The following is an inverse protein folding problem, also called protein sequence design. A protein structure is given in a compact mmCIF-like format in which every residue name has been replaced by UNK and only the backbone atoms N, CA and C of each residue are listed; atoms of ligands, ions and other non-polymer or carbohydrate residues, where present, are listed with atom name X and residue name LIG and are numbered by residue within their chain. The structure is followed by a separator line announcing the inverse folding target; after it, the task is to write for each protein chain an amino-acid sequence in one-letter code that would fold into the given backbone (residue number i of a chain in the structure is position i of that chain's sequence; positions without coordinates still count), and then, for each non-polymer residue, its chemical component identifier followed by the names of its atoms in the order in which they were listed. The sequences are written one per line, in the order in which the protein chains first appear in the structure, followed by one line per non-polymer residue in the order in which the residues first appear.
data_IF_367596141088
#
_entry.id   IF_367596141088
#
_cell.length_a   1.000
_cell.length_b   1.000
_cell.length_c   1.000
_cell.angle_alpha   90.00
_cell.angle_beta   90.00
_cell.angle_gamma   90.00
#
_symmetry.space_group_name_H-M   'P 1'
#
loop_
_entity.id
_entity.type
_entity.pdbx_description
1 polymer ?
#
# COMPACT_ATOMS: atom_id res chain seq x y z
N UNK A 1 -17.08 32.12 17.66
CA UNK A 1 -15.64 30.83 18.06
C UNK A 1 -15.95 29.73 17.42
N UNK A 2 -16.18 29.63 16.78
CA UNK A 2 -16.56 28.05 16.18
C UNK A 2 -15.21 26.81 16.86
N UNK A 3 -15.72 26.14 17.78
CA UNK A 3 -15.37 24.91 18.34
C UNK A 3 -14.72 23.89 17.18
N UNK A 4 -13.44 23.71 17.28
CA UNK A 4 -12.80 22.64 16.38
C UNK A 4 -13.97 21.39 16.03
N UNK A 5 -14.37 21.61 15.08
CA UNK A 5 -14.99 19.62 14.92
C UNK A 5 -13.72 18.56 15.47
N UNK A 6 -13.97 18.50 16.26
CA UNK A 6 -13.38 16.76 16.80
C UNK A 6 -13.63 15.78 15.89
N UNK A 7 -13.50 15.90 14.75
CA UNK A 7 -13.30 14.34 14.06
C UNK A 7 -13.53 12.97 14.61
N UNK A 8 -14.57 12.69 15.07
CA UNK A 8 -14.25 11.30 16.05
C UNK A 8 -13.51 10.43 15.21
N UNK A 9 -12.82 9.51 15.64
CA UNK A 9 -12.07 8.89 15.00
C UNK A 9 -13.51 7.31 15.32
N UNK A 10 -13.32 6.95 14.00
CA UNK A 10 -13.94 5.63 13.77
C UNK A 10 -12.84 4.38 14.34
N UNK A 11 -13.49 3.56 15.11
CA UNK A 11 -12.99 2.41 15.92
C UNK A 11 -13.05 0.81 14.49
N UNK A 12 -13.73 1.06 13.94
CA UNK A 12 -13.71 -0.05 13.09
C UNK A 12 -13.83 0.17 11.84
N UNK A 13 -12.86 -0.37 10.86
CA UNK A 13 -12.70 -0.65 9.49
C UNK A 13 -12.57 -1.53 8.89
N UNK A 14 -13.43 -1.45 7.67
CA UNK A 14 -13.09 -2.70 6.39
C UNK A 14 -12.57 -2.66 5.26
N UNK A 15 -11.38 -3.58 5.66
CA UNK A 15 -10.12 -3.22 4.50
C UNK A 15 -10.67 -4.08 3.49
N UNK A 16 -10.17 -4.09 1.92
CA UNK A 16 -10.34 -4.94 1.05
C UNK A 16 -8.61 -4.71 -0.06
N UNK A 17 -7.98 -5.40 0.10
CA UNK A 17 -6.41 -5.68 -0.53
C UNK A 17 -6.96 -6.60 -1.85
N UNK A 18 -6.60 -6.12 -3.16
CA UNK A 18 -6.96 -6.29 -4.40
C UNK A 18 -5.45 -7.09 -5.00
N UNK A 19 -5.42 -8.21 -4.17
CA UNK A 19 -4.53 -9.36 -4.92
C UNK A 19 -4.16 -9.32 -6.22
N UNK A 20 -4.03 -8.50 -7.49
CA UNK A 20 -3.78 -8.73 -8.74
C UNK A 20 -2.85 -9.64 -9.24
N UNK A 21 -3.50 -10.59 -10.16
CA UNK A 21 -2.37 -11.20 -11.32
C UNK A 21 -1.57 -10.77 -12.01
N UNK A 22 -0.55 -10.70 -12.19
CA UNK A 22 0.16 -9.73 -13.07
C UNK A 22 0.92 -10.29 -14.02
N UNK A 23 0.49 -10.54 -15.65
CA UNK A 23 1.02 -11.47 -16.23
C UNK A 23 2.10 -10.46 -17.41
N UNK A 24 2.55 -11.42 -17.65
CA UNK A 24 3.71 -11.04 -19.34
C UNK A 24 2.86 -11.02 -20.52
N UNK A 25 2.80 -10.15 -21.51
CA UNK A 25 1.93 -9.96 -22.54
C UNK A 25 0.73 -9.53 -22.60
N UNK A 26 0.19 -9.64 -21.39
CA UNK A 26 -1.13 -8.49 -20.97
C UNK A 26 -1.33 -7.35 -21.16
N UNK A 27 -2.08 -6.86 -21.99
CA UNK A 27 -2.11 -5.39 -22.37
C UNK A 27 -3.20 -4.65 -20.95
N UNK A 28 -2.06 -3.09 -20.68
CA UNK A 28 -2.36 -2.32 -19.77
C UNK A 28 -4.54 -2.41 -19.92
N UNK A 29 -4.86 -2.36 -21.06
CA UNK A 29 -6.27 -2.14 -20.81
C UNK A 29 -7.21 -3.76 -19.87
N UNK A 30 -7.10 -4.52 -20.49
CA UNK A 30 -7.23 -5.86 -19.98
C UNK A 30 -7.35 -6.22 -18.71
N UNK A 31 -6.07 -6.04 -17.91
CA UNK A 31 -5.73 -5.27 -16.38
C UNK A 31 -6.36 -4.35 -15.84
N UNK A 32 -6.64 -3.21 -16.31
CA UNK A 32 -7.77 -2.24 -16.13
C UNK A 32 -8.95 -2.77 -15.76
N UNK A 33 -9.43 -3.48 -16.80
CA UNK A 33 -11.02 -4.52 -16.54
C UNK A 33 -11.13 -5.09 -15.65
N UNK A 34 -9.86 -5.67 -15.54
CA UNK A 34 -9.88 -6.93 -14.04
C UNK A 34 -9.93 -5.88 -12.93
N UNK A 35 -9.44 -4.81 -12.48
CA UNK A 35 -9.29 -4.19 -11.66
C UNK A 35 -10.51 -3.68 -11.55
N UNK A 36 -11.28 -3.08 -12.29
CA UNK A 36 -12.43 -2.76 -12.67
C UNK A 36 -13.79 -3.37 -11.98
N UNK A 37 -13.33 -5.00 -12.26
CA UNK A 37 -14.31 -5.99 -12.20
C UNK A 37 -14.31 -6.44 -10.74
N UNK A 38 -12.93 -6.44 -10.21
CA UNK A 38 -12.83 -6.45 -8.62
C UNK A 38 -13.31 -5.41 -7.95
N UNK A 39 -13.31 -4.28 -8.42
CA UNK A 39 -13.95 -3.06 -7.23
C UNK A 39 -14.77 -3.06 -7.56
N UNK A 40 -15.74 -3.60 -8.61
CA UNK A 40 -17.41 -3.82 -8.72
C UNK A 40 -18.04 -4.93 -7.82
N UNK A 41 -17.13 -5.78 -7.28
CA UNK A 41 -17.59 -6.85 -6.69
C UNK A 41 -17.63 -6.57 -4.73
N UNK A 42 -16.56 -5.45 -4.84
CA UNK A 42 -17.03 -4.75 -3.52
C UNK A 42 -18.22 -4.09 -3.28
N UNK A 43 -19.03 -3.59 -4.49
CA UNK A 43 -20.28 -3.00 -4.48
C UNK A 43 -20.96 -3.79 -3.39
N UNK A 44 -21.48 -2.81 -2.19
CA UNK A 44 -22.22 -2.93 -1.05
C UNK A 44 -22.04 -3.75 -0.11
N UNK A 45 -20.80 -3.57 0.05
CA UNK A 45 -19.60 -5.03 0.93
C UNK A 45 -19.57 -3.83 1.99
N UNK A 46 -19.20 -2.44 1.99
CA UNK A 46 -19.56 -1.30 3.30
C UNK A 46 -17.62 -1.65 2.84
N UNK A 47 -16.81 -1.48 2.32
CA UNK A 47 -15.34 -1.80 2.36
C UNK A 47 -15.14 0.16 2.98
N UNK A 48 -14.20 0.47 3.51
CA UNK A 48 -13.35 1.40 4.38
C UNK A 48 -12.68 2.33 3.26
N UNK A 49 -11.81 1.10 3.04
CA UNK A 49 -10.12 1.52 2.46
C UNK A 49 -9.91 0.03 1.87
N UNK A 50 -9.31 0.37 0.09
CA UNK A 50 -8.96 -0.65 -0.61
C UNK A 50 -7.68 -0.47 -0.87
N UNK A 51 -6.70 -1.25 -1.20
CA UNK A 51 -5.33 -1.13 -1.42
C UNK A 51 -4.91 -1.92 -2.70
N UNK A 52 -4.46 -1.65 -3.70
CA UNK A 52 -3.79 -2.07 -5.08
C UNK A 52 -2.35 -2.29 -4.48
N UNK A 53 -2.14 -3.37 -5.41
CA UNK A 53 -0.47 -3.91 -5.45
C UNK A 53 0.68 -2.78 -6.80
N UNK A 54 1.88 -2.80 -6.13
CA UNK A 54 3.02 -2.29 -6.85
C UNK A 54 2.68 -2.30 -8.39
N UNK A 55 2.81 -0.86 -9.06
CA UNK A 55 3.15 -1.40 -10.58
C UNK A 55 2.16 -1.81 -11.51
N UNK A 56 1.05 -2.31 -10.61
CA UNK A 56 0.34 -3.45 -11.29
C UNK A 56 -0.23 -3.13 -12.92
N UNK A 57 -0.50 -1.80 -13.38
CA UNK A 57 -0.72 -1.51 -14.35
C UNK A 57 0.66 -1.55 -15.60
N UNK A 58 1.61 -1.61 -15.18
CA UNK A 58 2.84 -1.39 -16.13
C UNK A 58 3.31 -3.11 -16.18
N UNK A 59 3.30 -3.50 -14.40
CA UNK A 59 4.27 -4.84 -14.57
C UNK A 59 5.53 -4.80 -13.99
N UNK A 60 5.64 -4.75 -12.74
CA UNK A 60 7.44 -4.66 -12.07
C UNK A 60 8.31 -4.82 -12.79
N UNK A 61 8.62 -6.34 -13.60
CA UNK A 61 9.86 -6.04 -14.60
C UNK A 61 9.54 -6.19 -15.96
N UNK A 62 8.62 -5.04 -16.46
CA UNK A 62 8.32 -5.24 -17.57
C UNK A 62 8.74 -3.08 -17.98
N UNK A 63 10.26 -3.53 -17.15
CA UNK A 63 11.29 -2.47 -17.13
C UNK A 63 11.23 -1.40 -18.40
N UNK A 64 11.32 -1.92 -19.92
CA UNK A 64 11.42 -1.49 -21.41
C UNK A 64 9.80 -0.62 -21.60
N UNK A 65 8.54 -0.80 -20.28
CA UNK A 65 7.52 0.02 -20.92
C UNK A 65 7.57 1.26 -19.85
N UNK A 66 8.28 1.13 -19.21
CA UNK A 66 8.29 1.94 -17.52
C UNK A 66 8.01 3.85 -18.71
N UNK A 67 9.13 3.98 -19.31
CA UNK A 67 9.09 5.52 -19.83
C UNK A 67 7.28 5.83 -20.70
N UNK A 68 7.16 4.83 -21.44
CA UNK A 68 5.80 4.67 -21.86
C UNK A 68 4.63 5.03 -21.10
N UNK A 69 4.70 4.08 -19.98
CA UNK A 69 3.34 3.77 -19.16
C UNK A 69 3.83 5.17 -18.19
N UNK A 70 4.52 5.62 -18.13
CA UNK A 70 4.69 6.84 -16.80
C UNK A 70 3.81 8.10 -17.70
N UNK A 71 2.73 8.26 -16.28
CA UNK A 71 1.91 9.63 -16.29
C UNK A 71 2.34 10.57 -15.73
N UNK A 72 1.94 11.84 -15.24
CA UNK A 72 1.89 12.88 -14.70
C UNK A 72 0.99 12.37 -13.37
N UNK A 73 1.09 12.94 -12.09
CA UNK A 73 0.65 12.99 -10.79
C UNK A 73 -0.84 12.32 -11.08
N UNK A 74 -1.51 13.21 -11.71
CA UNK A 74 -3.35 13.54 -12.00
C UNK A 74 -3.04 12.95 -13.24
N UNK A 75 -2.80 11.83 -13.85
CA UNK A 75 -2.86 10.70 -14.88
C UNK A 75 -3.68 10.21 -14.75
N UNK A 76 -4.17 8.91 -15.91
CA UNK A 76 -4.79 7.56 -15.95
C UNK A 76 -5.28 7.13 -14.80
N UNK A 77 -4.16 6.96 -13.57
CA UNK A 77 -3.87 6.38 -12.36
C UNK A 77 -5.41 6.92 -11.50
N UNK A 78 -4.95 7.78 -11.54
CA UNK A 78 -5.95 8.82 -10.89
C UNK A 78 -7.72 8.75 -10.99
N UNK A 79 -7.49 9.41 -12.33
CA UNK A 79 -8.45 9.53 -13.29
C UNK A 79 -9.79 8.79 -13.19
N UNK A 80 -9.24 7.30 -13.60
CA UNK A 80 -9.88 6.12 -13.64
C UNK A 80 -10.28 5.44 -11.90
N UNK A 81 -9.90 5.63 -10.74
CA UNK A 81 -9.89 4.97 -9.64
C UNK A 81 -10.35 5.97 -8.52
N UNK A 82 -10.17 7.33 -8.95
CA UNK A 82 -11.19 8.18 -8.37
C UNK A 82 -12.91 8.34 -8.18
N UNK A 83 -13.49 8.37 -9.45
CA UNK A 83 -14.60 7.61 -9.85
C UNK A 83 -14.98 6.11 -8.84
N UNK A 84 -14.06 5.35 -8.32
CA UNK A 84 -14.77 4.15 -7.84
C UNK A 84 -14.15 4.45 -6.33
N UNK A 85 -13.70 5.55 -5.96
CA UNK A 85 -13.71 5.95 -4.37
C UNK A 85 -15.06 6.67 -4.13
N UNK A 86 -15.50 7.12 -5.09
CA UNK A 86 -16.69 7.93 -4.82
C UNK A 86 -17.81 6.94 -4.85
N UNK A 87 -17.89 6.00 -5.90
CA UNK A 87 -18.81 4.68 -5.88
C UNK A 87 -19.27 3.91 -5.29
N UNK A 88 -17.83 3.71 -4.52
CA UNK A 88 -17.75 2.52 -2.96
C UNK A 88 -17.90 3.08 -1.39
N UNK A 89 -17.88 4.77 -1.83
CA UNK A 89 -17.42 5.38 -0.76
C UNK A 89 -16.57 5.06 0.11
N UNK A 90 -14.90 4.53 -0.16
CA UNK A 90 -14.20 3.88 0.23
C UNK A 90 -13.12 4.72 -0.39
N UNK A 91 -11.51 4.86 1.18
CA UNK A 91 -10.49 5.12 0.76
C UNK A 91 -9.95 4.20 -0.21
N UNK A 92 -9.09 4.78 -1.08
CA UNK A 92 -8.39 3.93 -2.14
C UNK A 92 -6.67 4.47 -2.47
N UNK A 93 -6.12 3.03 -1.77
CA UNK A 93 -4.37 3.19 -1.80
C UNK A 93 -4.45 2.94 -3.61
N UNK A 94 -3.74 3.36 -4.05
CA UNK A 94 -3.48 3.25 -5.82
C UNK A 94 -2.85 2.08 -6.19
N UNK A 95 -2.20 1.33 -5.35
CA UNK A 95 -0.89 0.83 -5.55
C UNK A 95 -0.01 1.60 -5.77
N UNK A 96 0.96 1.38 -6.67
CA UNK A 96 2.07 2.40 -7.62
C UNK A 96 1.93 2.48 -9.08
N UNK A 97 2.79 3.57 -9.41
CA UNK A 97 2.28 3.63 -10.91
C UNK A 97 4.00 4.31 -11.00
N UNK A 98 4.17 4.42 -12.87
CA UNK A 98 5.57 4.86 -12.78
C UNK A 98 4.78 6.62 -13.08
N UNK A 99 5.67 7.34 -11.95
CA UNK A 99 5.00 9.13 -12.31
C UNK A 99 5.87 9.19 -13.09
N UNK A 100 5.42 10.82 -13.94
CA UNK A 100 6.27 11.54 -14.44
C UNK A 100 6.14 12.65 -13.91
N UNK A 101 7.66 13.47 -13.45
CA UNK A 101 7.43 14.69 -13.04
C UNK A 101 8.93 15.22 -13.80
N UNK A 102 8.34 16.26 -14.01
CA UNK A 102 9.85 17.07 -15.32
C UNK A 102 10.08 15.92 -16.53
N UNK A 103 11.52 15.71 -16.03
CA UNK A 103 12.61 15.32 -16.57
C UNK A 103 12.97 13.70 -15.77
N UNK A 104 11.87 13.31 -14.68
CA UNK A 104 12.36 12.13 -13.59
C UNK A 104 10.95 11.35 -13.88
N UNK A 105 11.03 10.14 -13.38
CA UNK A 105 10.48 8.99 -13.16
C UNK A 105 10.27 8.42 -11.55
N UNK A 106 9.24 8.12 -11.24
CA UNK A 106 9.16 7.71 -9.79
C UNK A 106 8.31 6.84 -10.00
N UNK A 107 8.69 5.69 -8.87
CA UNK A 107 7.37 4.73 -8.48
C UNK A 107 6.87 5.33 -7.44
N UNK A 108 5.35 5.94 -7.74
CA UNK A 108 4.59 6.45 -6.90
C UNK A 108 3.40 6.11 -6.42
N UNK A 109 2.97 5.87 -4.87
CA UNK A 109 1.47 5.34 -4.81
C UNK A 109 1.11 6.88 -4.02
N UNK A 110 -0.89 6.96 -4.25
CA UNK A 110 -1.37 7.91 -4.10
C UNK A 110 -2.44 7.40 -3.03
N UNK A 111 -2.93 7.97 -2.30
CA UNK A 111 -3.91 7.82 -1.98
C UNK A 111 -5.61 9.02 -1.71
N UNK A 112 -6.22 8.20 -2.18
CA UNK A 112 -7.56 8.90 -2.44
C UNK A 112 -8.53 8.79 -1.27
N UNK A 113 -9.14 9.49 -0.85
CA UNK A 113 -10.30 9.97 0.23
C UNK A 113 -11.79 9.33 -0.62
N UNK A 114 -12.78 8.98 0.02
CA UNK A 114 -14.35 8.64 -0.52
C UNK A 114 -14.73 9.25 -1.23
N UNK A 115 -14.08 10.63 -1.14
CA UNK A 115 -14.96 11.64 -2.07
C UNK A 115 -13.75 11.62 -3.64
N UNK A 116 -12.84 10.78 -3.67
CA UNK A 116 -12.06 10.68 -4.77
C UNK A 116 -10.87 11.45 -4.94
N UNK A 117 -10.74 12.63 -3.58
CA UNK A 117 -9.86 13.35 -3.46
C UNK A 117 -8.34 12.89 -3.23
N UNK A 118 -7.14 13.37 -3.99
CA UNK A 118 -6.16 13.07 -3.48
C UNK A 118 -5.66 13.72 -2.34
N UNK A 119 -5.24 12.58 -1.03
CA UNK A 119 -5.21 13.10 0.28
C UNK A 119 -3.50 13.30 0.62
N UNK A 120 -3.02 11.83 -0.54
CA UNK A 120 -1.34 11.88 -0.32
C UNK A 120 -0.71 11.15 -1.21
N UNK A 121 0.82 11.29 -1.09
CA UNK A 121 1.01 10.66 -2.43
C UNK A 121 3.04 9.96 -1.34
N UNK A 122 3.35 8.94 -2.17
CA UNK A 122 4.67 8.38 -1.69
C UNK A 122 4.98 8.16 -2.51
N UNK A 123 6.49 8.54 -2.94
CA UNK A 123 7.73 8.34 -3.91
C UNK A 123 8.57 7.21 -3.09
N UNK A 124 8.74 6.21 -3.84
CA UNK A 124 9.59 5.18 -3.03
C UNK A 124 10.84 5.55 -3.17
N UNK A 125 11.16 5.36 -1.88
CA UNK A 125 12.58 5.43 -1.47
C UNK A 125 13.57 4.86 -1.52
N UNK A 126 13.41 3.37 -1.10
CA UNK A 126 14.26 2.08 -1.43
C UNK A 126 14.02 1.62 -3.18
N UNK A 127 14.84 2.24 -3.90
CA UNK A 127 14.56 1.41 -5.04
C UNK A 127 15.42 0.16 -5.26
N UNK A 128 14.56 -0.70 -5.31
CA UNK A 128 15.64 -2.63 -5.84
C UNK A 128 16.60 -1.98 -6.93
N UNK A 129 17.61 -2.77 -6.71
CA UNK A 129 18.99 -2.84 -7.38
C UNK A 129 19.33 -4.04 -7.61
N UNK A 130 18.54 -5.39 -7.36
CA UNK A 130 19.27 -6.84 -6.88
C UNK A 130 18.41 -7.16 -8.37
N UNK A 131 19.38 -7.40 -9.64
CA UNK A 131 18.93 -7.68 -10.52
C UNK A 131 17.70 -7.28 -10.98
N UNK A 132 17.82 -6.36 -10.88
CA UNK A 132 16.41 -5.03 -11.31
C UNK A 132 17.07 -4.08 -11.93
N UNK A 133 15.97 -3.49 -12.98
CA UNK A 133 16.79 -2.21 -13.46
C UNK A 133 15.69 -1.16 -13.02
N UNK A 134 14.96 -1.26 -11.39
CA UNK A 134 14.42 0.14 -10.95
C UNK A 134 15.55 1.31 -10.79
N UNK A 135 16.41 0.98 -10.54
CA UNK A 135 17.18 1.98 -9.56
C UNK A 135 17.99 2.80 -10.68
N UNK A 136 17.65 1.70 -12.32
CA UNK A 136 18.50 2.68 -13.37
C UNK A 136 17.66 3.74 -13.97
N UNK A 137 16.21 3.57 -13.80
CA UNK A 137 14.87 3.63 -14.38
C UNK A 137 14.45 4.89 -13.91
N UNK A 138 14.21 4.81 -12.36
CA UNK A 138 14.10 5.84 -11.61
C UNK A 138 14.59 6.63 -10.42
N UNK A 139 14.09 7.68 -10.24
CA UNK A 139 14.33 8.34 -8.77
C UNK A 139 13.55 8.06 -7.95
N UNK A 140 14.94 7.70 -7.00
CA UNK A 140 14.57 7.65 -5.35
C UNK A 140 13.40 8.91 -4.72
N UNK A 141 12.69 8.49 -3.65
CA UNK A 141 12.01 9.17 -3.00
C UNK A 141 12.67 9.99 -2.16
N UNK A 142 12.49 11.12 -1.07
CA UNK A 142 13.13 11.44 0.02
C UNK A 142 12.39 11.84 1.07
N UNK A 143 11.71 11.30 1.17
CA UNK A 143 10.69 12.00 2.51
C UNK A 143 9.30 10.66 2.87
N UNK A 144 9.25 10.41 3.73
CA UNK A 144 8.37 9.48 4.26
C UNK A 144 7.25 9.82 4.22
N UNK A 145 5.95 9.35 3.96
CA UNK A 145 4.11 10.05 3.97
C UNK A 145 3.49 9.48 4.55
N UNK A 146 3.00 10.19 5.75
CA UNK A 146 1.93 9.99 6.56
C UNK A 146 0.65 10.90 6.59
N UNK A 147 -0.47 9.86 6.53
CA UNK A 147 -2.02 10.96 5.40
C UNK A 147 -2.53 10.77 6.83
N UNK A 148 -3.60 11.83 7.26
CA UNK A 148 -4.57 11.60 8.37
C UNK A 148 -5.90 11.00 7.46
N UNK A 149 -6.61 10.64 7.70
CA UNK A 149 -7.97 9.61 7.76
C UNK A 149 -8.56 9.71 8.60
N UNK A 150 -10.31 9.48 8.70
CA UNK A 150 -10.74 9.45 9.58
C UNK A 150 -10.37 7.80 10.18
N UNK A 151 -9.69 7.04 9.54
CA UNK A 151 -9.50 5.80 10.61
C UNK A 151 -7.84 6.31 11.30
N UNK A 152 -7.12 7.17 11.40
CA UNK A 152 -6.33 7.48 12.05
C UNK A 152 -5.57 7.98 10.87
N UNK A 153 -3.77 7.90 11.40
CA UNK A 153 -2.73 8.40 10.75
C UNK A 153 -2.33 7.00 9.83
N UNK A 154 -2.31 7.03 8.41
CA UNK A 154 -1.54 5.95 7.37
C UNK A 154 -0.15 6.62 7.21
N UNK A 155 0.67 5.41 7.09
CA UNK A 155 2.04 5.34 6.61
C UNK A 155 1.78 4.98 5.24
N UNK A 156 2.41 5.40 4.07
CA UNK A 156 2.69 4.66 3.09
C UNK A 156 4.31 4.30 2.60
N UNK A 157 4.13 3.40 2.20
CA UNK A 157 5.19 2.58 1.98
C UNK A 157 5.20 1.24 0.66
N UNK A 158 6.31 1.41 0.35
CA UNK A 158 6.25 -0.20 -1.05
C UNK A 158 7.50 -0.69 -1.13
N UNK A 159 6.90 -2.50 -1.39
CA UNK A 159 8.02 -3.25 -1.50
C UNK A 159 8.65 -3.41 -0.53
N UNK A 160 9.73 -2.97 -1.40
CA UNK A 160 11.51 -3.00 -0.93
C UNK A 160 11.42 -1.88 0.16
N UNK A 161 10.67 -1.48 0.65
CA UNK A 161 11.00 -0.29 1.53
C UNK A 161 10.50 -1.50 2.79
N UNK A 162 9.87 -2.18 3.29
CA UNK A 162 9.79 -3.53 4.30
C UNK A 162 11.16 -3.63 4.67
N UNK A 163 12.22 -3.87 4.03
CA UNK A 163 13.54 -4.06 4.71
C UNK A 163 13.99 -2.78 5.41
N UNK A 164 13.86 -1.89 5.40
CA UNK A 164 14.09 -0.76 6.32
C UNK A 164 13.24 -0.39 7.41
N UNK A 165 13.31 -1.16 8.69
CA UNK A 165 12.79 -0.22 9.62
C UNK A 165 13.00 0.87 9.88
N UNK A 166 14.16 1.65 9.93
CA UNK A 166 14.41 3.10 10.10
C UNK A 166 12.88 4.28 9.26
N UNK A 167 12.42 3.33 8.57
CA UNK A 167 11.54 4.28 7.83
C UNK A 167 10.06 4.12 8.71
N UNK A 168 9.75 2.80 8.75
CA UNK A 168 8.06 2.68 9.73
C UNK A 168 8.85 2.94 11.00
N UNK A 169 9.82 3.24 11.34
CA UNK A 169 10.05 4.15 13.14
C UNK A 169 9.96 5.26 12.72
N UNK A 170 10.51 6.32 11.45
CA UNK A 170 9.99 7.55 11.45
C UNK A 170 8.40 7.52 11.06
N UNK A 171 7.90 6.73 10.30
CA UNK A 171 6.58 7.47 10.20
C UNK A 171 5.65 7.34 11.71
N UNK A 172 5.57 6.01 12.62
CA UNK A 172 5.38 6.40 13.93
C UNK A 172 6.01 7.35 14.88
N UNK A 173 6.72 8.09 14.70
CA UNK A 173 7.39 8.46 15.42
C UNK A 173 6.78 10.46 15.06
N UNK A 174 6.22 10.00 13.98
CA UNK A 174 4.78 11.02 13.40
C UNK A 174 3.55 10.28 13.51
N UNK A 175 3.29 9.94 14.17
CA UNK A 175 1.76 9.35 14.82
C UNK A 175 1.51 8.42 13.87
N UNK A 176 1.99 7.80 13.08
CA UNK A 176 1.71 6.29 11.96
C UNK A 176 1.04 5.24 12.98
N UNK A 177 -0.47 4.72 13.00
CA UNK A 177 -0.96 3.99 13.50
C UNK A 177 -1.74 2.90 12.77
N UNK A 178 -0.99 2.57 11.38
CA UNK A 178 -1.16 1.52 10.17
C UNK A 178 -0.19 2.15 9.15
N UNK A 179 -0.10 0.75 8.43
CA UNK A 179 1.06 1.14 7.43
C UNK A 179 0.03 0.77 6.17
N UNK A 180 0.19 1.44 5.09
CA UNK A 180 -0.43 0.93 3.88
C UNK A 180 0.89 0.27 3.09
N UNK A 181 0.95 -0.47 2.68
CA UNK A 181 2.08 -1.43 1.47
C UNK A 181 1.43 -1.97 0.04
N UNK A 182 1.88 -1.26 -0.70
CA UNK A 182 1.86 -1.92 -2.16
C UNK A 182 3.25 -2.52 -2.28
N UNK A 183 3.07 -4.11 -2.94
CA UNK A 183 4.31 -4.56 -3.34
C UNK A 183 4.32 -5.29 -4.61
N UNK A 184 5.20 -5.79 -5.22
CA UNK A 184 5.27 -6.99 -6.40
C UNK A 184 6.46 -7.74 -5.92
N UNK A 185 6.11 -8.36 -4.41
CA UNK A 185 7.15 -9.32 -3.85
C UNK A 185 7.02 -10.85 -4.28
N UNK A 186 8.64 -10.71 -4.81
CA UNK A 186 8.03 -12.18 -5.48
C UNK A 186 8.09 -13.86 -4.59
N UNK A 187 7.47 -14.32 -5.06
CA UNK A 187 7.36 -15.55 -4.72
C UNK A 187 8.84 -16.43 -4.16
N UNK A 188 9.85 -16.38 -4.66
CA UNK A 188 11.14 -16.92 -3.74
C UNK A 188 11.67 -16.66 -2.83
N UNK A 189 11.09 -15.54 -2.22
CA UNK A 189 10.77 -14.51 -1.24
C UNK A 189 9.78 -14.21 -0.25
N UNK A 190 9.08 -15.62 -0.52
CA UNK A 190 7.77 -15.43 0.34
C UNK A 190 8.10 -15.19 1.69
N UNK A 191 8.88 -15.92 2.19
CA UNK A 191 9.26 -16.79 3.63
C UNK A 191 9.49 -15.20 3.87
N UNK A 192 10.43 -13.83 3.61
CA UNK A 192 10.98 -12.67 4.03
C UNK A 192 10.10 -11.69 3.94
N UNK A 193 8.98 -11.79 2.68
CA UNK A 193 8.08 -11.15 2.75
C UNK A 193 6.94 -11.31 4.17
N UNK A 194 6.24 -12.59 4.40
CA UNK A 194 5.75 -12.82 5.73
C UNK A 194 6.10 -12.28 6.79
N UNK A 195 7.35 -12.76 7.29
CA UNK A 195 8.35 -12.30 8.18
C UNK A 195 8.36 -10.54 8.28
N UNK A 196 8.54 -10.02 7.31
CA UNK A 196 8.92 -8.64 7.20
C UNK A 196 7.46 -7.74 7.63
N UNK A 197 6.27 -7.96 7.18
CA UNK A 197 5.31 -7.73 7.27
C UNK A 197 5.08 -7.75 8.77
N UNK A 198 4.78 -9.33 9.48
CA UNK A 198 4.49 -9.55 11.08
C UNK A 198 5.23 -8.84 11.63
N UNK A 199 7.03 -8.51 11.17
CA UNK A 199 8.08 -7.60 12.38
C UNK A 199 7.58 -6.26 12.18
N UNK A 200 7.26 -5.60 11.31
CA UNK A 200 6.84 -4.04 11.11
C UNK A 200 5.62 -3.64 11.55
N UNK A 201 4.73 -5.11 11.77
CA UNK A 201 3.36 -4.69 12.77
C UNK A 201 3.63 -4.27 14.29
N UNK A 202 4.35 -5.86 14.54
CA UNK A 202 4.93 -5.89 15.72
C UNK A 202 5.97 -5.21 16.51
N UNK A 203 6.72 -4.75 15.88
CA UNK A 203 7.90 -3.66 16.75
C UNK A 203 7.23 -2.41 16.63
N UNK A 204 6.27 -1.60 15.75
CA UNK A 204 6.14 -0.53 15.71
C UNK A 204 4.37 -0.44 16.34
N UNK A 205 3.73 -1.53 17.06
CA UNK A 205 2.81 -1.48 17.28
C UNK A 205 1.43 -0.92 16.72
N UNK A 206 1.42 -0.93 14.97
CA UNK A 206 0.70 -0.29 14.52
C UNK A 206 0.26 -1.54 13.40
N UNK A 207 -0.99 -1.36 12.70
CA UNK A 207 -1.99 -2.02 11.89
C UNK A 207 -0.64 -2.36 10.40
N UNK A 208 -0.65 -3.40 9.84
CA UNK A 208 0.70 -3.37 8.61
C UNK A 208 -1.60 -3.94 7.54
N UNK A 209 -1.47 -3.68 6.58
CA UNK A 209 -2.42 -3.84 5.14
C UNK A 209 -0.81 -4.08 3.72
N UNK A 210 -1.04 -4.94 3.69
CA UNK A 210 -0.04 -5.01 2.47
C UNK A 210 -0.53 -6.27 1.38
N UNK A 211 -0.65 -5.48 0.11
CA UNK A 211 -1.11 -6.04 -1.06
C UNK A 211 -0.04 -6.26 -2.07
N UNK A 212 0.06 -7.40 -2.60
CA UNK A 212 1.30 -7.90 -3.34
C UNK A 212 0.41 -8.48 -4.73
N UNK A 213 1.23 -8.48 -5.93
CA UNK A 213 0.89 -9.14 -7.14
C UNK A 213 1.52 -10.76 -6.95
N UNK A 214 0.48 -11.09 -8.03
CA UNK A 214 0.40 -12.44 -8.04
C UNK A 214 0.72 -12.89 -9.88
N UNK A 215 0.89 -14.22 -10.13
CA UNK A 215 1.25 -14.39 -11.87
C UNK A 215 2.89 -14.35 -11.95
N UNK A 216 3.56 -14.23 -13.03
CA UNK A 216 4.90 -14.29 -13.75
C UNK A 216 4.47 -13.08 -14.71
N UNK A 217 5.57 -12.08 -14.63
CA UNK A 217 6.01 -11.05 -15.20
C UNK A 217 7.29 -10.76 -15.50
N UNK A 218 7.72 -10.94 -17.11
CA UNK A 218 9.26 -10.37 -17.41
C UNK A 218 10.08 -11.55 -16.27
N UNK A 219 9.33 -12.98 -16.52
CA UNK A 219 10.18 -13.80 -15.68
C UNK A 219 10.09 -14.59 -14.05
N UNK A 220 9.63 -13.06 -13.40
CA UNK A 220 9.78 -13.44 -12.08
C UNK A 220 7.95 -13.46 -11.73
N UNK A 221 8.30 -14.70 -10.93
CA UNK A 221 6.79 -15.12 -10.20
C UNK A 221 6.32 -14.35 -9.41
N UNK A 222 4.94 -13.82 -9.04
CA UNK A 222 4.84 -12.82 -7.97
C UNK A 222 4.29 -13.96 -7.02
N UNK A 223 4.86 -13.47 -5.82
CA UNK A 223 4.50 -14.55 -4.13
C UNK A 223 3.09 -14.51 -3.87
N UNK A 224 2.00 -13.73 -4.17
CA UNK A 224 0.72 -13.55 -3.71
C UNK A 224 1.07 -13.47 -2.42
N UNK A 225 0.26 -13.71 -1.34
CA UNK A 225 0.14 -13.84 -0.05
C UNK A 225 -0.11 -12.06 0.61
N UNK A 226 -0.86 -11.13 -0.38
CA UNK A 226 -1.36 -10.43 0.72
C UNK A 226 -1.99 -10.59 1.73
N UNK A 227 -1.59 -9.42 2.88
CA UNK A 227 -1.55 -9.76 3.90
C UNK A 227 -2.40 -8.65 5.03
N UNK A 228 -3.02 -8.34 6.48
CA UNK A 228 -3.51 -7.99 7.21
C UNK A 228 -3.32 -8.17 8.57
N UNK A 229 -2.13 -7.85 9.14
CA UNK A 229 -1.50 -7.58 10.45
C UNK A 229 -1.83 -6.83 11.47
N UNK A 230 -2.13 -7.74 12.27
CA UNK A 230 -2.51 -6.36 13.69
C UNK A 230 -1.03 -5.92 14.32
N UNK A 231 -1.47 -5.29 15.42
CA UNK A 231 -0.14 -4.23 16.18
C UNK A 231 0.63 -5.61 16.59
N UNK A 232 -0.17 -6.27 16.93
CA UNK A 232 0.56 -7.43 17.97
C UNK A 232 1.61 -8.69 17.03
N UNK A 233 0.78 -8.58 15.46
CA UNK A 233 2.16 -9.10 14.47
C UNK A 233 1.10 -10.29 14.58
N UNK A 234 0.10 -10.59 14.49
CA UNK A 234 -1.07 -11.30 14.15
C UNK A 234 -1.65 -11.12 13.35
N UNK A 235 -1.63 -12.20 12.16
CA UNK A 235 -1.78 -12.28 10.73
C UNK A 235 -3.64 -12.69 11.16
N UNK A 236 -4.15 -11.54 10.75
CA UNK A 236 -5.85 -11.28 10.80
C UNK A 236 -6.50 -11.73 9.61
N UNK A 237 -6.29 -11.61 8.52
CA UNK A 237 -6.13 -12.26 7.29
C UNK A 237 -4.72 -12.47 6.18
N UNK A 238 -5.00 -13.42 5.43
CA UNK A 238 -3.94 -13.68 4.40
C UNK A 238 -4.66 -14.06 3.24
N UNK A 239 -4.42 -13.53 1.93
CA UNK A 239 -4.39 -14.04 0.63
C UNK A 239 -3.52 -15.54 0.53
N UNK A 240 -3.95 -16.46 -0.52
CA UNK A 240 -3.31 -17.28 -0.92
C UNK A 240 -2.39 -16.75 -2.37
N UNK A 241 -1.57 -18.01 -3.51
CA UNK A 241 -1.05 -17.93 -4.74
C UNK A 241 -1.75 -16.83 -5.23
N UNK A 242 -3.25 -16.80 -6.06
CA UNK A 242 -3.77 -16.27 -6.65
C UNK A 242 -4.63 -15.29 -7.16
N UNK A 243 -5.02 -14.42 -7.85
CA UNK A 243 -5.86 -13.69 -7.81
C UNK A 243 -7.10 -13.66 -7.06
N UNK A 244 -7.33 -12.54 -6.17
CA UNK A 244 -8.42 -12.09 -5.52
C UNK A 244 -8.31 -11.09 -4.94
N UNK A 245 -9.71 -10.94 -4.23
CA UNK A 245 -9.88 -10.01 -3.20
C UNK A 245 -10.18 -10.37 -2.08
N UNK A 246 -9.19 -9.52 -1.32
CA UNK A 246 -9.16 -10.06 0.32
C UNK A 246 -9.78 -9.12 1.39
N UNK A 247 -10.56 -9.42 1.95
CA UNK A 247 -12.03 -8.57 3.04
C UNK A 247 -11.05 -9.22 4.47
N UNK A 248 -11.12 -8.00 5.19
CA UNK A 248 -11.33 -8.22 6.72
C UNK A 248 -11.91 -6.95 7.16
N UNK A 249 -12.66 -7.08 8.49
CA UNK A 249 -12.61 -6.28 9.65
C UNK A 249 -11.35 -5.92 10.36
N UNK A 250 -11.13 -4.70 10.65
CA UNK A 250 -10.21 -4.25 12.04
C UNK A 250 -10.66 -3.75 12.85
N UNK A 251 -10.29 -3.77 13.90
CA UNK A 251 -10.78 -3.03 15.31
C UNK A 251 -9.39 -2.36 15.46
N UNK A 252 -9.63 -0.71 15.43
CA UNK A 252 -8.59 -0.24 15.30
C UNK A 252 -7.85 0.01 16.65
N UNK A 253 -8.98 0.11 17.64
CA UNK A 253 -8.99 0.49 18.93
C UNK A 253 -7.58 -0.63 19.34
N UNK A 254 -7.64 -1.79 18.88
CA UNK A 254 -5.97 -2.66 19.19
C UNK A 254 -4.64 -1.75 19.36
N UNK A 255 -4.53 -0.37 18.21
CA UNK A 255 -3.34 0.27 18.49
C UNK A 255 -3.12 0.96 19.62
N UNK A 256 -4.21 1.56 20.16
CA UNK A 256 -3.93 2.61 21.50
C UNK A 256 -4.01 1.31 22.57
N UNK A 257 -4.46 0.56 22.77
CA UNK A 257 -4.79 -0.78 23.38
C UNK A 257 -3.27 -1.44 24.00
N UNK A 258 -2.68 -1.73 22.55
CA UNK A 258 -1.78 -2.31 22.69
C UNK A 258 -0.37 -1.51 23.43
N UNK A 259 -0.38 0.10 22.89
CA UNK A 259 0.38 0.99 22.93
C UNK A 259 0.27 1.40 24.69
N UNK A 260 -0.37 1.00 25.23
CA UNK A 260 -1.00 1.26 27.06
C UNK A 260 -0.44 0.55 27.70
N UNK A 261 -0.94 -0.99 27.42
CA UNK A 261 -0.76 -1.86 27.67
C UNK A 261 1.06 -2.24 27.66
N UNK A 262 1.20 -1.96 26.61
CA UNK A 262 2.94 -2.65 26.34
C UNK A 262 3.23 -1.42 26.22
N UNK A 263 4.60 -0.76 26.50
CA UNK A 263 5.25 0.56 26.19
C UNK A 263 6.37 0.82 25.71
N UNK A 264 6.33 -0.47 24.63
CA UNK A 264 7.50 -0.51 23.85
C UNK A 264 8.32 0.66 23.16
N UNK A 265 7.31 1.76 22.46
CA UNK A 265 7.64 2.87 22.01
C UNK A 265 7.50 3.62 22.71
N UNK A 266 7.35 3.98 24.28
CA UNK A 266 7.81 4.94 25.02
C UNK A 266 9.34 4.74 25.19
N UNK A 267 9.71 3.32 25.59
CA UNK A 267 10.99 2.47 26.30
C UNK A 267 11.92 3.00 25.62
N UNK A 268 11.53 3.85 24.25
CA UNK A 268 13.13 3.74 23.20
C UNK A 268 13.90 4.89 23.73
N UNK A 269 15.31 4.42 23.31
CA UNK A 269 16.30 5.44 23.54
C UNK A 269 16.59 5.74 22.05
N UNK A 270 16.63 7.17 22.27
CA UNK A 270 17.70 7.59 20.66
C UNK A 270 18.59 7.73 20.61
N UNK A 271 19.53 6.47 20.05
CA UNK A 271 20.67 6.47 19.51
C UNK A 271 20.76 7.62 18.89
N UNK A 272 21.78 8.03 19.15
CA UNK A 272 22.58 9.29 18.53
C UNK A 272 23.40 8.58 17.41
#
# INVERSE_FOLDING_TARGET
MGSPCVCLKEERMRAALIQLRVSSGEAPAQRWMRVERMLSQLMGQCVDLILLPELWSVGFSNFAQYREAAEPLHGTTLLRLAPWARKLEAHIMTGSFVERCGSQYYNTSALLDSRGILTGTYRKIHLFGYDSQERQLLTAGSQTSEVLTSYGVAGMATCYDLRFPEQFRRMVSRSAEMFLVCAAWPKARIEDWELLCRARALENQSFLLACNTCGTCGGVEGGGHSVIVSPEGKILAQAGETEQVLVADIDLSETANIRARFPALRDRVCMS
#
